data_IF_510111308246
#
_entry.id   IF_510111308246
#
_cell.length_a   1.000
_cell.length_b   1.000
_cell.length_c   1.000
_cell.angle_alpha   90.00
_cell.angle_beta   90.00
_cell.angle_gamma   90.00
#
_symmetry.space_group_name_H-M   'P 1'
#
loop_
_entity.id
_entity.type
_entity.pdbx_description
1 polymer ?
#
# COMPACT_ATOMS: atom_id res chain seq x y z
N UNK A 1 12.63 12.63 13.25
CA UNK A 1 12.35 12.18 11.57
C UNK A 1 12.05 13.21 10.82
N UNK A 2 13.45 12.53 9.68
CA UNK A 2 13.31 13.34 8.46
C UNK A 2 12.52 12.67 6.98
N UNK A 3 11.28 13.09 6.62
CA UNK A 3 10.95 12.22 5.37
C UNK A 3 10.83 12.55 4.48
N UNK A 4 11.56 11.61 3.38
CA UNK A 4 11.45 12.00 2.25
C UNK A 4 10.43 11.02 1.26
N UNK A 5 10.02 11.41 -0.10
CA UNK A 5 9.32 10.82 -0.54
C UNK A 5 9.74 10.41 -2.02
N UNK A 6 9.31 9.21 -2.53
CA UNK A 6 9.84 8.99 -4.02
C UNK A 6 8.84 8.72 -4.72
N UNK A 7 8.04 9.53 -5.56
CA UNK A 7 6.81 9.37 -6.24
C UNK A 7 7.11 9.44 -8.04
N UNK A 8 5.91 8.97 -8.83
CA UNK A 8 5.88 9.03 -10.21
C UNK A 8 5.15 9.81 -10.51
N UNK A 9 3.71 9.87 -9.85
CA UNK A 9 3.01 10.36 -10.47
C UNK A 9 2.97 11.84 -9.95
N UNK A 10 3.29 12.82 -11.25
CA UNK A 10 3.49 14.24 -10.61
C UNK A 10 2.43 15.20 -9.71
N UNK A 11 1.00 14.60 -9.83
CA UNK A 11 0.48 14.67 -8.80
C UNK A 11 0.12 14.59 -7.72
N UNK A 12 0.85 13.35 -7.38
CA UNK A 12 1.10 12.66 -5.71
C UNK A 12 2.58 13.46 -5.47
N UNK A 13 3.05 13.60 -5.90
CA UNK A 13 4.33 14.32 -5.97
C UNK A 13 4.08 15.78 -5.42
N UNK A 14 3.28 16.72 -6.03
CA UNK A 14 2.49 17.82 -5.69
C UNK A 14 2.30 17.69 -4.32
N UNK A 15 0.88 16.94 -4.24
CA UNK A 15 0.86 17.06 -2.71
C UNK A 15 1.62 16.65 -1.53
N UNK A 16 2.35 15.30 -2.11
CA UNK A 16 3.60 15.63 -0.75
C UNK A 16 4.13 16.64 -0.63
N UNK A 17 4.97 17.41 -1.79
CA UNK A 17 5.47 18.69 -1.79
C UNK A 17 4.62 19.94 -0.82
N UNK A 18 3.24 19.98 -1.08
CA UNK A 18 2.27 20.80 -0.41
C UNK A 18 2.33 20.38 1.07
N UNK A 19 2.16 18.88 1.40
CA UNK A 19 2.18 18.26 2.54
C UNK A 19 3.93 18.78 3.93
N UNK A 20 4.70 19.61 2.90
CA UNK A 20 6.32 19.81 3.24
C UNK A 20 6.98 18.78 3.51
N UNK A 21 6.70 17.63 2.69
CA UNK A 21 7.53 16.81 2.63
C UNK A 21 8.18 16.66 0.90
N UNK A 22 9.64 16.07 1.30
CA UNK A 22 10.74 16.54 0.34
C UNK A 22 10.62 15.69 -0.85
N UNK A 23 10.65 15.37 -1.80
CA UNK A 23 10.61 14.60 -3.19
C UNK A 23 11.69 14.36 -3.71
N UNK A 24 12.00 13.84 -3.65
CA UNK A 24 13.36 13.01 -4.53
C UNK A 24 13.24 11.61 -5.19
N UNK A 25 14.40 11.44 -5.95
CA UNK A 25 14.66 10.22 -6.73
C UNK A 25 15.88 9.57 -6.25
N UNK A 26 16.23 8.13 -5.87
CA UNK A 26 16.65 7.36 -5.51
C UNK A 26 17.58 7.29 -6.64
N UNK A 27 17.49 7.39 -8.19
CA UNK A 27 18.89 7.69 -8.73
C UNK A 27 18.90 9.27 -9.19
N UNK A 28 20.15 9.16 -10.11
CA UNK A 28 20.88 10.44 -10.67
C UNK A 28 19.57 11.16 -11.87
N UNK A 29 19.36 12.23 -11.64
CA UNK A 29 18.78 12.57 -12.73
C UNK A 29 17.22 12.21 -12.68
N UNK A 30 16.46 11.14 -11.72
CA UNK A 30 15.56 11.24 -11.79
C UNK A 30 15.25 9.82 -12.84
N UNK A 31 16.08 8.60 -13.41
CA UNK A 31 15.79 7.80 -14.44
C UNK A 31 16.21 6.45 -13.51
N UNK A 32 15.29 5.87 -13.47
CA UNK A 32 15.26 4.12 -13.07
C UNK A 32 16.36 3.84 -14.04
N UNK A 33 17.81 3.22 -13.77
CA UNK A 33 18.78 2.47 -14.67
C UNK A 33 19.36 0.98 -14.03
N UNK A 34 18.80 1.02 -12.50
CA UNK A 34 18.71 0.16 -11.80
C UNK A 34 20.51 -0.71 -11.78
N UNK A 35 21.21 0.59 -11.60
CA UNK A 35 22.97 0.43 -11.92
C UNK A 35 22.93 1.54 -10.27
N UNK A 36 24.09 0.35 -9.83
CA UNK A 36 24.15 0.96 -8.44
C UNK A 36 25.35 2.36 -8.61
N UNK A 37 25.72 2.26 -9.94
CA UNK A 37 26.38 3.72 -10.21
C UNK A 37 26.09 4.87 -10.37
N UNK A 38 24.43 4.24 -10.63
CA UNK A 38 23.44 5.54 -11.08
C UNK A 38 22.67 5.71 -9.82
N UNK A 39 22.81 5.16 -8.61
CA UNK A 39 22.00 5.79 -7.51
C UNK A 39 22.46 7.09 -6.63
N UNK A 40 21.48 7.51 -6.16
CA UNK A 40 21.88 8.96 -5.68
C UNK A 40 22.46 8.79 -4.01
N UNK A 41 22.90 8.66 -3.96
CA UNK A 41 24.01 8.65 -2.62
C UNK A 41 23.55 9.29 -1.84
N UNK A 42 22.90 10.35 -1.87
CA UNK A 42 22.44 11.53 -1.17
C UNK A 42 21.45 11.02 -0.38
N UNK A 43 20.97 10.34 -1.14
CA UNK A 43 19.45 9.88 -0.19
C UNK A 43 19.55 8.89 0.09
N UNK A 44 20.31 7.78 -0.77
CA UNK A 44 19.93 6.36 -0.13
C UNK A 44 21.42 5.77 0.92
N UNK A 45 22.56 6.85 1.23
CA UNK A 45 23.29 6.69 1.75
C UNK A 45 23.10 7.00 3.23
N UNK A 46 22.24 7.78 3.86
CA UNK A 46 22.27 8.40 4.86
C UNK A 46 20.65 7.82 5.26
N UNK A 47 19.70 7.06 4.27
CA UNK A 47 18.70 6.39 4.21
C UNK A 47 18.50 5.28 5.89
N UNK A 48 17.92 5.92 6.84
CA UNK A 48 17.01 4.36 7.88
C UNK A 48 16.54 3.87 7.30
N UNK A 49 15.56 3.75 6.88
CA UNK A 49 14.42 3.30 6.82
C UNK A 49 14.03 3.55 5.34
N UNK A 50 13.76 2.41 4.58
CA UNK A 50 12.91 2.52 3.51
C UNK A 50 11.62 1.45 3.46
N UNK A 51 10.49 2.39 2.84
CA UNK A 51 9.83 1.55 3.19
C UNK A 51 8.66 1.72 1.56
N UNK A 52 8.42 0.76 1.18
CA UNK A 52 7.52 0.26 -0.29
C UNK A 52 6.15 0.39 -0.21
N UNK A 53 5.08 1.30 -0.57
CA UNK A 53 3.94 1.54 -0.42
C UNK A 53 3.31 1.52 -2.17
N UNK A 54 3.56 0.68 -3.11
CA UNK A 54 3.42 1.50 -4.94
C UNK A 54 2.56 0.39 -5.24
N UNK A 55 2.50 -0.50 -4.84
CA UNK A 55 1.80 -1.76 -5.64
C UNK A 55 2.52 -2.49 -6.60
N UNK A 56 4.10 -1.85 -7.33
CA UNK A 56 4.19 -1.84 -8.52
C UNK A 56 5.61 -2.99 -8.25
N UNK A 57 6.52 -3.33 -8.74
CA UNK A 57 7.64 -4.44 -8.79
C UNK A 57 8.78 -3.72 -8.86
N UNK A 58 9.61 -4.53 -8.24
CA UNK A 58 11.19 -3.26 -7.84
C UNK A 58 11.35 -2.33 -7.56
N UNK A 59 10.71 -1.85 -6.75
CA UNK A 59 10.65 -0.66 -6.28
C UNK A 59 11.99 -0.23 -5.74
N UNK A 60 12.49 -1.14 -4.89
CA UNK A 60 13.69 -1.21 -4.44
C UNK A 60 14.59 -2.48 -4.33
N UNK A 61 14.94 -2.11 -5.85
CA UNK A 61 15.72 -2.96 -6.20
C UNK A 61 16.80 -3.49 -6.03
N UNK A 62 17.91 -4.17 -6.48
CA UNK A 62 19.39 -4.66 -6.01
C UNK A 62 20.04 -3.88 -6.41
N UNK A 63 20.33 -2.40 -7.27
CA UNK A 63 20.92 -1.50 -6.83
C UNK A 63 21.43 -0.68 -5.67
N UNK A 64 19.90 -0.36 -5.26
CA UNK A 64 19.27 0.34 -4.06
C UNK A 64 19.90 -0.07 -2.59
N UNK A 65 19.03 -1.62 -2.48
CA UNK A 65 19.85 -3.02 -1.82
C UNK A 65 21.13 -3.27 -1.50
N UNK A 66 21.74 -2.99 -2.77
CA UNK A 66 23.41 -2.50 -2.50
C UNK A 66 24.12 -1.88 -1.98
N UNK A 67 23.23 -0.51 -2.27
CA UNK A 67 24.37 0.32 -1.58
C UNK A 67 23.23 1.35 -0.39
N UNK A 68 22.13 0.57 0.46
CA UNK A 68 21.81 1.33 1.81
C UNK A 68 22.67 0.97 2.77
N UNK A 69 23.07 1.85 3.59
CA UNK A 69 23.70 2.00 4.71
C UNK A 69 23.50 0.81 5.59
N UNK A 70 24.92 0.56 6.45
CA UNK A 70 24.51 -0.63 7.47
C UNK A 70 23.25 -0.64 8.05
N UNK A 71 22.45 -1.53 8.98
CA UNK A 71 21.58 -1.30 9.79
C UNK A 71 20.08 -0.90 8.99
N UNK A 72 20.58 0.19 7.97
CA UNK A 72 18.89 0.21 7.39
C UNK A 72 17.88 -0.89 7.27
N UNK A 73 16.50 -0.33 7.74
CA UNK A 73 15.56 -1.16 7.83
C UNK A 73 14.86 -0.82 6.56
N UNK A 74 14.60 -2.19 6.19
CA UNK A 74 13.78 -2.26 4.82
C UNK A 74 12.27 -2.69 4.64
N UNK A 75 11.35 -2.43 4.61
CA UNK A 75 9.79 -3.13 5.05
C UNK A 75 9.13 -2.73 3.59
N UNK A 76 7.87 -3.63 3.67
CA UNK A 76 6.75 -3.40 2.50
C UNK A 76 5.28 -3.09 3.61
N UNK A 77 4.94 -2.10 2.39
CA UNK A 77 3.39 -2.35 2.97
C UNK A 77 2.68 -2.28 1.98
N UNK A 78 2.87 -2.30 0.38
CA UNK A 78 2.42 -2.69 -0.59
C UNK A 78 1.70 -4.18 -0.34
N UNK A 79 0.67 -4.71 -1.35
CA UNK A 79 -0.02 -5.83 -0.97
C UNK A 79 0.79 -6.85 -1.39
N UNK A 80 1.69 -7.09 -2.10
CA UNK A 80 2.49 -8.30 -2.75
C UNK A 80 3.71 -7.87 -2.23
N UNK A 81 4.67 -9.17 -2.24
CA UNK A 81 6.22 -9.04 -1.32
C UNK A 81 7.23 -9.05 -2.96
N UNK A 82 6.51 -8.10 -4.12
CA UNK A 82 7.55 -7.88 -5.65
C UNK A 82 8.20 -6.56 -5.07
N UNK A 83 7.59 -6.04 -4.78
CA UNK A 83 8.22 -4.28 -4.44
C UNK A 83 9.44 -4.11 -3.88
N UNK A 84 9.91 -5.19 -3.08
CA UNK A 84 11.53 -5.21 -2.94
C UNK A 84 12.16 -6.71 -3.54
N UNK A 85 13.33 -6.04 -3.83
CA UNK A 85 13.96 -7.49 -4.83
C UNK A 85 14.57 -8.50 -3.96
N UNK A 86 13.35 -8.85 -3.19
CA UNK A 86 13.67 -10.41 -2.27
C UNK A 86 14.46 -11.25 -2.86
N UNK A 87 14.28 -11.83 -4.18
CA UNK A 87 15.03 -12.90 -4.72
C UNK A 87 16.52 -12.54 -4.93
N UNK A 88 16.93 -11.31 -5.53
CA UNK A 88 18.43 -11.10 -5.59
C UNK A 88 18.92 -11.11 -3.96
N UNK A 89 18.15 -10.58 -2.67
CA UNK A 89 18.69 -10.65 -1.65
C UNK A 89 19.20 -12.46 -0.92
N UNK A 90 17.90 -13.25 -1.46
CA UNK A 90 18.08 -14.76 -1.67
C UNK A 90 19.32 -15.11 -1.93
N UNK A 91 19.35 -14.57 -3.00
CA UNK A 91 20.82 -15.63 -3.96
C UNK A 91 21.98 -15.18 -4.00
N UNK A 92 22.60 -13.61 -3.13
CA UNK A 92 23.25 -13.09 -3.18
C UNK A 92 23.84 -12.91 -1.56
N UNK A 93 22.91 -12.96 -0.59
CA UNK A 93 23.73 -12.43 0.99
C UNK A 93 22.69 -12.98 1.28
N UNK A 94 23.12 -13.71 2.66
CA UNK A 94 22.72 -14.35 3.71
C UNK A 94 21.79 -14.19 4.76
N UNK A 95 20.81 -14.66 5.08
CA UNK A 95 19.81 -14.70 6.28
C UNK A 95 19.79 -14.88 7.11
N UNK A 96 19.38 -14.02 8.32
CA UNK A 96 19.45 -14.32 9.58
C UNK A 96 18.44 -13.91 10.68
N UNK A 97 17.63 -14.86 10.79
CA UNK A 97 16.16 -14.58 11.70
C UNK A 97 16.53 -14.43 12.90
N UNK A 98 16.54 -13.19 13.29
CA UNK A 98 16.90 -13.04 14.58
C UNK A 98 15.35 -12.58 15.58
N UNK A 99 14.32 -12.99 14.68
CA UNK A 99 12.88 -13.32 15.67
C UNK A 99 11.97 -13.46 14.36
N UNK A 100 11.14 -13.83 14.54
CA UNK A 100 10.02 -13.98 14.14
C UNK A 100 9.55 -13.08 13.09
N UNK A 101 9.76 -13.13 11.82
CA UNK A 101 9.47 -11.97 10.77
C UNK A 101 10.45 -11.04 10.79
N UNK A 102 11.71 -10.95 11.13
CA UNK A 102 12.84 -9.78 11.19
C UNK A 102 14.02 -10.70 10.66
N UNK A 103 14.79 -10.20 10.14
CA UNK A 103 15.80 -10.91 9.33
C UNK A 103 16.71 -10.03 9.42
N UNK A 104 18.44 -10.08 9.75
CA UNK A 104 19.16 -9.48 8.98
C UNK A 104 20.18 -9.67 8.02
N UNK A 105 20.37 -9.64 6.83
CA UNK A 105 20.45 -9.56 5.49
C UNK A 105 22.17 -9.19 5.62
N UNK A 106 23.02 -10.10 5.75
CA UNK A 106 24.77 -10.00 5.75
C UNK A 106 25.13 -9.62 4.11
N UNK A 107 25.86 -8.52 3.73
CA UNK A 107 25.75 -8.82 2.40
C UNK A 107 27.81 -8.99 2.57
N UNK A 108 28.55 -9.10 3.60
CA UNK A 108 29.78 -9.85 3.90
C UNK A 108 29.88 -11.06 3.22
N UNK A 109 31.42 -11.92 3.20
CA UNK A 109 30.82 -13.39 3.07
C UNK A 109 32.77 -13.23 4.09
N UNK A 110 33.10 -14.14 4.82
CA UNK A 110 34.20 -14.39 5.59
C UNK A 110 35.30 -15.45 4.59
N UNK A 111 36.72 -15.30 4.41
CA UNK A 111 37.46 -15.45 3.26
C UNK A 111 37.47 -16.80 2.75
N UNK A 112 37.18 -17.60 3.98
CA UNK A 112 36.43 -19.47 3.52
C UNK A 112 34.96 -19.57 2.67
N UNK A 113 34.60 -18.19 2.12
CA UNK A 113 33.13 -17.85 1.22
C UNK A 113 32.24 -18.70 2.37
N UNK A 114 32.15 -18.46 3.30
CA UNK A 114 31.16 -18.37 4.41
C UNK A 114 30.60 -17.34 4.66
N UNK A 115 28.93 -17.30 5.71
CA UNK A 115 28.27 -15.82 5.69
C UNK A 115 29.52 -15.42 6.70
N UNK A 116 29.84 -14.16 6.78
CA UNK A 116 30.41 -13.23 7.76
C UNK A 116 29.49 -12.54 8.61
N UNK A 117 28.85 -13.54 9.48
CA UNK A 117 28.10 -13.18 11.16
C UNK A 117 28.57 -11.88 12.03
N UNK A 118 29.69 -11.90 11.83
CA UNK A 118 30.42 -10.77 12.66
C UNK A 118 30.71 -9.43 11.80
N UNK A 119 30.69 -9.49 11.11
CA UNK A 119 30.04 -7.60 9.74
C UNK A 119 29.28 -7.20 10.56
N UNK A 120 28.92 -5.90 10.77
CA UNK A 120 28.35 -4.68 10.84
C UNK A 120 27.99 -4.31 9.41
N UNK A 121 28.29 -5.27 8.50
CA UNK A 121 27.46 -4.77 6.41
C UNK A 121 26.10 -6.01 6.90
N UNK A 122 24.79 -5.73 7.06
CA UNK A 122 23.87 -5.77 7.17
C UNK A 122 23.17 -5.22 7.10
N UNK A 123 21.75 -5.05 6.36
CA UNK A 123 20.32 -4.67 6.49
C UNK A 123 19.45 -5.58 7.56
N UNK A 124 18.72 -4.69 7.80
CA UNK A 124 17.09 -5.23 8.34
C UNK A 124 16.26 -4.91 7.50
N UNK A 125 15.41 -6.38 7.12
CA UNK A 125 14.52 -6.78 6.41
C UNK A 125 13.17 -6.86 7.53
N UNK A 126 11.95 -6.63 7.20
CA UNK A 126 11.06 -7.22 7.95
C UNK A 126 9.89 -7.58 7.15
N UNK A 127 9.18 -8.63 7.69
CA UNK A 127 8.19 -9.68 6.81
C UNK A 127 8.74 -10.13 5.67
N UNK A 128 10.31 -10.10 5.76
CA UNK A 128 10.49 -10.89 4.20
C UNK A 128 10.19 -10.47 3.14
N UNK A 129 9.66 -9.44 3.09
CA UNK A 129 9.31 -8.09 2.19
C UNK A 129 8.09 -8.07 2.12
N UNK A 130 6.71 -9.27 2.92
CA UNK A 130 5.75 -9.01 2.87
C UNK A 130 4.66 -7.79 3.85
N UNK A 131 3.88 -7.80 3.44
CA UNK A 131 3.22 -6.69 4.64
C UNK A 131 3.52 -6.76 5.80
N UNK A 132 4.28 -5.95 5.93
CA UNK A 132 4.80 -5.37 7.52
C UNK A 132 3.74 -5.10 8.46
N UNK A 133 2.71 -4.39 8.01
CA UNK A 133 1.36 -4.62 9.21
C UNK A 133 0.73 -5.56 9.62
N UNK A 134 0.80 -6.89 8.71
CA UNK A 134 0.24 -8.15 8.76
C UNK A 134 1.49 -9.13 9.85
N UNK A 135 2.57 -8.69 9.43
CA UNK A 135 3.78 -9.85 9.94
C UNK A 135 4.88 -8.86 11.32
N UNK A 136 4.72 -7.85 11.26
CA UNK A 136 5.07 -7.14 12.46
C UNK A 136 4.08 -6.40 12.81
N UNK A 137 3.18 -6.25 13.10
CA UNK A 137 2.07 -5.39 13.44
C UNK A 137 0.86 -6.12 13.86
N UNK A 138 -0.23 -5.92 14.08
CA UNK A 138 -1.77 -6.23 14.38
C UNK A 138 -2.55 -5.85 13.50
N UNK A 139 -2.09 -5.59 12.23
CA UNK A 139 -3.01 -5.05 11.03
C UNK A 139 -3.96 -4.00 11.49
N UNK A 140 -4.76 -4.05 10.52
CA UNK A 140 -5.96 -2.66 10.94
C UNK A 140 -7.27 -3.27 12.16
N UNK A 141 -7.34 -2.58 12.93
CA UNK A 141 -8.68 -2.49 13.88
C UNK A 141 -9.42 -3.06 13.59
N UNK A 142 -10.40 -4.53 14.45
CA UNK A 142 -11.77 -4.70 13.66
C UNK A 142 -12.84 -4.03 13.63
N UNK A 143 -13.03 -2.68 14.29
CA UNK A 143 -13.69 -2.06 14.17
C UNK A 143 -13.68 -1.01 12.77
N UNK A 144 -12.66 -0.63 12.45
CA UNK A 144 -12.09 -0.43 11.24
C UNK A 144 -12.90 -1.28 9.88
N UNK A 145 -11.92 -2.67 10.24
CA UNK A 145 -12.46 -3.35 9.12
C UNK A 145 -14.24 -3.83 8.93
N UNK A 146 -14.56 -3.73 9.84
CA UNK A 146 -15.93 -3.93 10.02
C UNK A 146 -16.96 -2.76 8.98
N UNK A 147 -16.40 -2.25 8.91
CA UNK A 147 -17.37 -1.14 7.14
C UNK A 147 -16.72 -2.14 5.82
N UNK A 148 -15.60 -2.60 5.94
CA UNK A 148 -14.63 -3.38 4.62
C UNK A 148 -16.13 -4.37 4.48
N UNK A 149 -16.19 -5.49 5.89
CA UNK A 149 -16.78 -6.16 5.73
C UNK A 149 -18.15 -6.16 5.18
N UNK A 150 -18.93 -5.28 5.83
CA UNK A 150 -20.40 -4.82 5.33
C UNK A 150 -20.26 -4.65 4.38
N UNK A 151 -19.45 -3.81 3.58
CA UNK A 151 -19.53 -3.22 1.90
C UNK A 151 -19.31 -4.72 1.66
N UNK A 152 -18.10 -5.57 1.93
CA UNK A 152 -18.51 -6.89 1.25
C UNK A 152 -19.88 -7.97 1.01
N UNK A 153 -20.61 -7.96 2.25
CA UNK A 153 -21.47 -8.60 2.50
C UNK A 153 -22.76 -7.95 1.33
N UNK A 154 -22.66 -6.53 1.70
CA UNK A 154 -23.61 -5.89 0.98
C UNK A 154 -23.64 -5.99 -0.85
N UNK A 155 -22.20 -5.89 -1.43
CA UNK A 155 -21.87 -6.55 -2.48
C UNK A 155 -22.36 -7.33 -3.09
N UNK A 156 -22.38 -8.73 -2.40
CA UNK A 156 -22.75 -10.03 -2.57
C UNK A 156 -24.40 -9.56 -2.64
N UNK A 157 -24.79 -9.11 -1.40
CA UNK A 157 -26.62 -9.25 -1.73
C UNK A 157 -27.11 -7.96 -2.90
N UNK A 158 -26.49 -7.31 -3.63
CA UNK A 158 -26.69 -6.32 -4.31
C UNK A 158 -26.21 -7.14 -5.67
N UNK A 159 -25.30 -8.01 -6.30
CA UNK A 159 -24.99 -8.68 -6.71
C UNK A 159 -26.07 -10.08 -7.35
N UNK A 160 -26.71 -10.94 -5.82
CA UNK A 160 -27.96 -11.45 -5.91
C UNK A 160 -29.38 -11.51 -6.42
N UNK A 161 -29.17 -9.72 -5.80
CA UNK A 161 -30.69 -9.21 -6.19
C UNK A 161 -30.47 -8.45 -7.48
N UNK A 162 -29.67 -8.69 -8.45
CA UNK A 162 -29.48 -8.04 -9.86
C UNK A 162 -30.22 -9.49 -10.66
N UNK A 163 -29.87 -10.87 -10.11
CA UNK A 163 -30.98 -11.58 -10.18
C UNK A 163 -30.15 -13.14 -11.30
N UNK A 164 -28.36 -12.55 -11.35
CA UNK A 164 -27.48 -13.24 -11.36
C UNK A 164 -28.04 -14.63 -11.33
N UNK A 165 -28.02 -15.58 -10.28
CA UNK A 165 -28.10 -16.76 -9.51
C UNK A 165 -29.20 -17.31 -10.90
N UNK A 166 -30.62 -16.30 -11.39
CA UNK A 166 -31.62 -16.88 -11.90
C UNK A 166 -31.77 -17.15 -13.14
N UNK A 167 -30.13 -16.54 -14.14
CA UNK A 167 -29.67 -16.77 -15.17
C UNK A 167 -29.15 -18.48 -16.01
N UNK A 168 -30.25 -19.06 -16.26
CA UNK A 168 -29.68 -20.17 -16.91
C UNK A 168 -28.81 -20.44 -17.74
N UNK A 169 -28.78 -19.65 -18.97
CA UNK A 169 -28.62 -19.88 -19.78
C UNK A 169 -26.47 -19.25 -19.54
N UNK A 170 -26.09 -19.95 -19.78
CA UNK A 170 -24.63 -19.79 -19.80
C UNK A 170 -23.98 -18.34 -20.34
N UNK A 171 -24.26 -18.37 -21.64
CA UNK A 171 -23.79 -17.56 -22.66
C UNK A 171 -24.56 -16.06 -22.27
N UNK A 172 -25.58 -15.89 -22.12
CA UNK A 172 -26.45 -14.64 -20.94
C UNK A 172 -25.78 -14.34 -19.91
N UNK A 173 -25.51 -15.54 -19.11
CA UNK A 173 -24.52 -15.36 -17.98
C UNK A 173 -22.83 -14.66 -18.04
N UNK A 174 -22.07 -15.34 -19.13
CA UNK A 174 -20.93 -14.56 -19.36
C UNK A 174 -21.03 -13.21 -19.94
N UNK A 175 -22.18 -12.94 -20.65
CA UNK A 175 -22.46 -11.19 -21.40
C UNK A 175 -22.91 -10.59 -20.18
N UNK A 176 -23.07 -10.69 -18.69
CA UNK A 176 -23.69 -10.09 -18.05
C UNK A 176 -22.52 -10.05 -17.09
N UNK A 177 -21.13 -10.54 -16.73
CA UNK A 177 -20.13 -10.32 -16.11
C UNK A 177 -19.45 -9.43 -16.35
N UNK A 178 -19.59 -8.24 -15.66
CA UNK A 178 -18.92 -6.86 -15.60
C UNK A 178 -18.31 -6.69 -13.89
N UNK A 179 -17.16 -5.41 -14.46
CA UNK A 179 -16.87 -5.07 -13.07
C UNK A 179 -17.89 -3.64 -12.85
N UNK A 180 -18.02 -3.78 -11.68
CA UNK A 180 -18.83 -2.63 -11.27
C UNK A 180 -18.78 -2.07 -10.07
N UNK A 181 -18.84 -0.79 -9.71
CA UNK A 181 -18.57 -0.03 -8.56
C UNK A 181 -19.65 0.35 -7.95
N UNK A 182 -19.65 -0.40 -6.51
CA UNK A 182 -21.24 -0.27 -5.95
C UNK A 182 -21.48 0.94 -5.60
N UNK A 183 -23.22 0.94 -5.84
CA UNK A 183 -23.58 2.31 -5.41
C UNK A 183 -23.53 3.17 -4.27
N UNK A 184 -22.77 4.48 -4.40
CA UNK A 184 -22.96 5.33 -3.35
C UNK A 184 -23.43 5.08 -2.51
N UNK A 185 -24.90 5.22 -2.10
CA UNK A 185 -26.00 5.02 -1.11
C UNK A 185 -25.69 3.69 -0.40
N UNK A 186 -25.20 3.16 -0.89
CA UNK A 186 -24.51 1.48 0.41
C UNK A 186 -23.49 2.01 0.89
N UNK A 187 -22.53 2.67 0.40
CA UNK A 187 -21.33 2.91 1.12
C UNK A 187 -21.66 4.04 1.72
N UNK A 188 -22.58 4.88 1.81
CA UNK A 188 -22.89 5.87 2.67
C UNK A 188 -24.06 5.45 3.71
N UNK A 189 -24.73 4.23 3.62
CA UNK A 189 -25.37 3.75 4.57
C UNK A 189 -24.95 3.13 5.58
N UNK A 190 -23.29 2.03 5.40
CA UNK A 190 -22.26 1.54 5.71
C UNK A 190 -22.06 3.00 6.69
N UNK A 191 -21.18 3.96 6.24
CA UNK A 191 -20.48 4.98 7.02
C UNK A 191 -21.25 5.90 7.91
N UNK A 192 -22.84 5.99 7.39
CA UNK A 192 -23.69 6.34 8.59
C UNK A 192 -23.83 5.51 9.96
N UNK A 193 -23.76 4.18 9.87
CA UNK A 193 -23.73 3.06 11.04
C UNK A 193 -22.63 3.40 11.17
N UNK A 194 -21.08 3.35 11.13
CA UNK A 194 -19.61 3.12 11.24
C UNK A 194 -19.84 5.06 12.28
N UNK A 195 -20.11 5.97 11.71
CA UNK A 195 -20.05 7.54 12.31
C UNK A 195 -21.06 7.07 13.84
N UNK A 196 -22.21 7.07 14.22
CA UNK A 196 -22.89 6.53 14.77
C UNK A 196 -22.12 5.44 15.86
N UNK A 197 -21.56 4.17 15.46
CA UNK A 197 -20.98 3.72 16.12
C UNK A 197 -19.36 4.55 16.82
N UNK A 198 -18.93 5.35 16.01
CA UNK A 198 -17.68 6.18 16.95
C UNK A 198 -17.99 7.45 17.86
N UNK A 199 -19.55 7.59 18.18
CA UNK A 199 -20.32 8.49 18.46
C UNK A 199 -20.35 9.50 18.40
N UNK A 200 -20.30 9.32 16.62
CA UNK A 200 -20.74 10.75 16.10
C UNK A 200 -21.87 11.00 15.42
N UNK A 201 -22.12 12.13 15.23
CA UNK A 201 -23.89 12.32 14.41
C UNK A 201 -23.89 13.22 13.29
N UNK A 202 -24.23 12.63 11.95
CA UNK A 202 -24.34 13.18 10.65
C UNK A 202 -25.05 13.97 10.92
N UNK A 203 -24.66 14.95 10.33
CA UNK A 203 -26.28 15.95 9.56
C UNK A 203 -26.68 15.98 8.68
N UNK A 204 -28.02 16.45 8.84
CA UNK A 204 -29.18 16.43 7.69
C UNK A 204 -29.45 17.14 7.49
N UNK A 205 -29.28 17.51 5.93
CA UNK A 205 -29.52 18.69 5.05
C UNK A 205 -31.13 19.03 5.28
N UNK A 206 -31.08 20.55 5.22
CA UNK A 206 -32.75 21.08 4.99
C UNK A 206 -32.79 20.90 3.37
N UNK A 207 -34.41 20.86 3.28
CA UNK A 207 -34.52 20.88 1.63
C UNK A 207 -34.37 21.71 0.80
N UNK A 208 -33.87 23.34 1.32
CA UNK A 208 -33.32 24.18 0.37
C UNK A 208 -31.80 24.10 0.48
N UNK A 209 -30.56 23.87 1.09
CA UNK A 209 -29.60 22.99 0.76
C UNK A 209 -29.48 21.86 0.00
N UNK A 210 -29.82 21.24 0.15
CA UNK A 210 -30.04 20.25 -0.77
C UNK A 210 -29.99 20.51 -2.41
N UNK A 211 -31.74 21.25 -2.70
CA UNK A 211 -32.09 22.03 -3.51
C UNK A 211 -30.61 22.80 -3.82
N UNK A 212 -30.12 23.95 -3.52
CA UNK A 212 -29.13 24.41 -3.54
C UNK A 212 -27.69 24.02 -4.18
N UNK A 213 -27.36 22.67 -3.58
CA UNK A 213 -26.19 22.07 -4.02
C UNK A 213 -26.52 20.86 -4.92
N UNK A 214 -27.99 20.91 -5.24
CA UNK A 214 -28.57 19.64 -6.40
C UNK A 214 -27.91 18.72 -6.07
N UNK A 215 -28.19 17.93 -4.72
CA UNK A 215 -28.02 16.83 -4.29
C UNK A 215 -29.78 16.25 -3.39
N UNK A 216 -29.66 14.58 -3.62
CA UNK A 216 -31.06 14.31 -2.63
C UNK A 216 -30.79 14.97 -1.15
N UNK A 217 -31.52 15.16 -0.83
CA UNK A 217 -32.07 15.11 0.63
C UNK A 217 -31.00 14.19 1.82
N UNK A 218 -31.49 13.00 1.49
CA UNK A 218 -30.83 12.01 2.43
C UNK A 218 -30.22 11.09 1.30
N UNK A 219 -29.52 11.58 0.68
CA UNK A 219 -27.74 10.84 -0.45
C UNK A 219 -28.64 10.44 -1.36
N UNK A 220 -27.82 9.79 -2.73
CA UNK A 220 -26.50 9.82 -2.01
C UNK A 220 -26.01 11.48 -2.39
N UNK A 221 -25.12 11.62 -1.36
CA UNK A 221 -24.04 13.25 -1.47
C UNK A 221 -23.32 13.51 -2.73
N UNK A 222 -22.81 12.63 -3.25
CA UNK A 222 -21.82 12.48 -4.62
C UNK A 222 -22.22 11.77 -5.52
N UNK A 223 -21.56 11.99 -6.85
CA UNK A 223 -22.12 11.49 -7.95
C UNK A 223 -21.45 9.92 -7.81
N UNK A 224 -21.80 9.02 -8.43
CA UNK A 224 -21.19 7.93 -8.93
C UNK A 224 -19.94 7.30 -9.39
N UNK A 225 -19.24 8.43 -9.98
CA UNK A 225 -18.32 8.78 -10.43
C UNK A 225 -17.00 9.22 -9.42
N UNK A 226 -17.83 9.77 -8.21
CA UNK A 226 -17.12 10.63 -7.38
C UNK A 226 -15.73 9.36 -6.53
N UNK A 227 -14.70 9.75 -6.43
CA UNK A 227 -13.81 9.08 -5.63
C UNK A 227 -13.26 9.71 -4.35
N UNK A 228 -13.36 9.38 -3.60
CA UNK A 228 -13.42 9.95 -2.31
C UNK A 228 -11.41 9.97 -1.70
#
# INVERSE_FOLDING_TARGET
MIVSVVESDPICAMQACMDGVSVVSCYKDGVVTRNAADINMQVMGDTDLVVTTTGNVNVCDSAMLSTLKNTAVVCNIGHFDNEIDTAFMRENYYWDEIKPQVHRIFRDTAPDGTPDLSSKNYIILLAEGRLVNLGNATGHPSRIMDGSFANQVLAQIHLYKQGFANINDEDTRAEMITVEVLPKKLDEEVASLMVEGFGGTVTKLTKDQADYINVPQDGPFKEESYKY
#
